data_IF_882331638546
#
_entry.id   IF_882331638546
#
_cell.length_a   1.000
_cell.length_b   1.000
_cell.length_c   1.000
_cell.angle_alpha   90.00
_cell.angle_beta   90.00
_cell.angle_gamma   90.00
#
_symmetry.space_group_name_H-M   'P 1'
#
loop_
_entity.id
_entity.type
_entity.pdbx_description
1 polymer ?
#
# COMPACT_ATOMS: atom_id res chain seq x y z
N UNK A 1 12.35 10.76 -20.68
CA UNK A 1 12.61 9.65 -21.65
C UNK A 1 13.67 9.03 -21.24
N UNK A 2 14.14 7.60 -21.06
CA UNK A 2 15.14 7.38 -20.27
C UNK A 2 15.32 5.97 -21.43
N UNK A 3 16.47 6.35 -22.59
CA UNK A 3 16.85 5.26 -24.05
C UNK A 3 17.62 4.35 -23.06
N UNK A 4 17.49 3.11 -23.16
CA UNK A 4 18.47 1.91 -23.27
C UNK A 4 18.93 1.25 -24.59
N UNK A 5 20.15 1.67 -24.80
CA UNK A 5 20.91 0.91 -25.48
C UNK A 5 21.06 -0.59 -25.39
N UNK A 6 20.66 -1.70 -26.47
CA UNK A 6 21.24 -2.67 -26.31
C UNK A 6 22.20 -2.95 -27.42
N UNK A 7 23.34 -3.93 -27.27
CA UNK A 7 24.25 -3.72 -28.38
C UNK A 7 24.81 -5.13 -28.20
N UNK A 8 23.74 -5.55 -29.75
CA UNK A 8 24.04 -6.88 -30.22
C UNK A 8 25.06 -7.23 -31.30
N UNK A 9 26.20 -7.69 -30.88
CA UNK A 9 27.79 -8.07 -31.39
C UNK A 9 27.04 -9.32 -31.98
N UNK A 10 26.80 -9.60 -33.81
CA UNK A 10 26.76 -10.40 -34.72
C UNK A 10 27.78 -10.41 -36.27
N UNK A 11 28.55 -11.01 -36.29
CA UNK A 11 29.35 -11.09 -37.84
C UNK A 11 29.85 -9.90 -38.09
N UNK A 12 30.49 -9.48 -37.74
CA UNK A 12 31.47 -8.03 -38.27
C UNK A 12 30.58 -6.95 -38.63
N UNK A 13 29.48 -6.97 -38.38
CA UNK A 13 28.77 -5.04 -38.35
C UNK A 13 28.03 -5.22 -37.21
N UNK A 14 27.74 -3.72 -36.88
CA UNK A 14 27.38 -3.20 -35.53
C UNK A 14 25.82 -2.92 -36.00
N UNK A 15 25.03 -3.86 -36.04
CA UNK A 15 23.51 -3.02 -36.47
C UNK A 15 23.01 -2.26 -34.77
N UNK A 16 22.66 -0.56 -34.98
CA UNK A 16 22.34 -0.48 -33.82
C UNK A 16 20.48 -0.23 -33.78
N UNK A 17 19.72 -1.50 -33.16
CA UNK A 17 18.61 -1.28 -33.64
C UNK A 17 18.12 -0.46 -32.07
N UNK A 18 17.64 0.23 -32.08
CA UNK A 18 16.88 1.02 -31.61
C UNK A 18 15.47 0.64 -31.42
N UNK A 19 14.96 -0.11 -30.30
CA UNK A 19 13.96 -0.68 -30.15
C UNK A 19 13.57 0.69 -29.25
N UNK A 20 12.69 1.29 -29.77
CA UNK A 20 11.74 1.96 -29.20
C UNK A 20 11.06 1.31 -28.27
N UNK A 21 11.17 0.87 -26.93
CA UNK A 21 10.17 0.49 -26.14
C UNK A 21 9.45 1.55 -25.65
N UNK A 22 7.58 1.10 -26.43
CA UNK A 22 6.57 2.14 -26.87
C UNK A 22 6.66 1.94 -24.78
N UNK A 23 6.74 3.53 -24.44
CA UNK A 23 6.51 3.86 -23.03
C UNK A 23 4.95 3.75 -22.78
N UNK A 24 4.65 2.58 -23.57
CA UNK A 24 2.91 2.33 -23.07
C UNK A 24 3.38 2.37 -21.19
N UNK A 25 2.49 3.60 -20.68
CA UNK A 25 1.97 3.60 -19.14
C UNK A 25 1.85 2.31 -19.00
N UNK A 26 2.30 1.34 -18.60
CA UNK A 26 1.96 0.27 -17.80
C UNK A 26 0.93 1.02 -16.80
N UNK A 27 -0.36 1.09 -16.87
CA UNK A 27 -1.17 1.65 -15.62
C UNK A 27 -0.79 1.36 -14.68
N UNK A 28 0.21 2.04 -13.46
CA UNK A 28 0.37 1.36 -12.50
C UNK A 28 -0.85 1.43 -11.57
N UNK A 29 -1.30 0.23 -11.11
CA UNK A 29 -2.29 0.12 -10.16
C UNK A 29 -1.80 -0.70 -8.35
N UNK A 30 -1.24 0.10 -8.03
CA UNK A 30 -0.63 -0.13 -6.62
C UNK A 30 -2.21 -1.32 -5.80
N UNK A 31 -1.03 -2.04 -5.42
CA UNK A 31 -1.80 -3.17 -4.31
C UNK A 31 -2.33 -2.94 -3.04
N UNK A 32 -3.52 -2.50 -2.43
CA UNK A 32 -3.15 -1.68 -1.02
C UNK A 32 -3.89 -3.50 -0.37
N UNK A 33 -3.43 -3.54 0.75
CA UNK A 33 -4.11 -4.46 1.62
C UNK A 33 -4.76 -3.60 2.46
N UNK A 34 -6.63 -4.07 2.97
CA UNK A 34 -7.16 -2.65 3.66
C UNK A 34 -7.53 -3.68 4.78
N UNK A 35 -6.96 -3.34 6.14
CA UNK A 35 -7.81 -4.06 6.95
C UNK A 35 -8.95 -2.90 7.97
N UNK A 36 -10.03 -3.53 8.08
CA UNK A 36 -11.49 -2.93 8.28
C UNK A 36 -12.43 -3.89 8.77
N UNK A 37 -13.06 -3.53 9.61
CA UNK A 37 -13.88 -4.58 10.23
C UNK A 37 -15.29 -4.06 9.95
N UNK A 38 -15.46 -2.94 9.61
CA UNK A 38 -16.81 -2.07 9.25
C UNK A 38 -17.13 -2.09 7.90
N UNK A 39 -17.99 -2.81 7.40
CA UNK A 39 -18.41 -2.68 5.65
C UNK A 39 -18.40 -1.40 5.17
N UNK A 40 -19.24 -0.38 5.87
CA UNK A 40 -19.35 1.30 5.32
C UNK A 40 -18.05 2.01 5.25
N UNK A 41 -17.27 1.87 6.66
CA UNK A 41 -16.09 2.60 6.16
C UNK A 41 -15.05 1.73 5.33
N UNK A 42 -14.93 0.68 5.11
CA UNK A 42 -14.47 -0.08 3.45
C UNK A 42 -15.02 0.46 2.56
N UNK A 43 -16.22 0.65 2.36
CA UNK A 43 -17.11 1.30 1.27
C UNK A 43 -16.93 2.69 0.82
N UNK A 44 -16.47 3.51 1.57
CA UNK A 44 -16.01 4.86 1.96
C UNK A 44 -14.04 4.79 1.58
N UNK A 45 -13.86 3.73 1.87
CA UNK A 45 -12.24 3.77 1.42
C UNK A 45 -11.94 3.03 0.00
N UNK A 46 -12.59 1.79 -0.45
CA UNK A 46 -12.75 1.34 -1.84
C UNK A 46 -13.39 2.73 -2.91
N UNK A 47 -14.27 3.85 -2.38
CA UNK A 47 -14.72 4.91 -3.10
C UNK A 47 -13.80 5.65 -3.30
N UNK A 48 -12.88 6.01 -2.67
CA UNK A 48 -11.81 7.04 -2.49
C UNK A 48 -10.71 6.53 -3.30
N UNK A 49 -10.19 5.30 -3.15
CA UNK A 49 -9.31 4.68 -3.91
C UNK A 49 -8.98 3.99 -5.13
N UNK A 50 -10.22 3.05 -4.91
CA UNK A 50 -10.83 1.90 -5.67
C UNK A 50 -10.66 1.74 -7.23
N UNK A 51 -10.74 3.59 -7.94
CA UNK A 51 -10.64 3.51 -9.22
C UNK A 51 -8.69 3.37 -9.75
N UNK A 52 -8.42 3.82 -8.91
CA UNK A 52 -7.12 4.10 -9.07
C UNK A 52 -5.85 3.10 -8.33
N UNK A 53 -6.24 2.34 -7.06
CA UNK A 53 -5.28 1.29 -6.17
C UNK A 53 -7.04 -0.31 -6.61
N UNK A 54 -5.73 -1.40 -6.50
CA UNK A 54 -6.31 -2.75 -6.66
C UNK A 54 -6.65 -2.96 -4.89
N UNK A 55 -7.71 -3.45 -4.50
CA UNK A 55 -7.99 -3.73 -3.20
C UNK A 55 -7.88 -5.09 -2.76
N UNK A 56 -7.44 -5.76 -1.33
CA UNK A 56 -7.68 -6.82 -1.03
C UNK A 56 -7.92 -6.41 0.11
N UNK A 57 -9.32 -7.00 1.01
CA UNK A 57 -9.77 -6.69 2.17
C UNK A 57 -9.93 -7.81 3.10
N UNK A 58 -9.45 -7.39 4.35
CA UNK A 58 -9.66 -8.35 5.53
C UNK A 58 -10.24 -7.59 6.67
N UNK A 59 -11.51 -8.49 7.69
CA UNK A 59 -12.09 -7.92 8.39
C UNK A 59 -11.82 -8.23 9.46
N UNK A 60 -10.27 -8.54 10.13
CA UNK A 60 -10.18 -8.57 11.24
C UNK A 60 -7.68 -9.06 11.40
N UNK A 61 -7.30 -8.21 12.34
CA UNK A 61 -5.89 -8.78 12.44
C UNK A 61 -5.36 -9.90 11.33
N UNK A 62 -5.80 -10.99 11.87
CA UNK A 62 -4.99 -12.66 11.30
C UNK A 62 -5.25 -12.63 10.07
N UNK A 63 -6.78 -12.28 9.08
CA UNK A 63 -6.80 -11.98 7.81
C UNK A 63 -6.04 -11.15 7.20
N UNK A 64 -5.56 -10.40 7.86
CA UNK A 64 -4.74 -9.02 7.21
C UNK A 64 -3.38 -9.68 7.09
N UNK A 65 -2.36 -10.18 8.42
CA UNK A 65 -1.66 -11.12 8.43
C UNK A 65 -1.77 -12.18 7.12
N UNK A 66 -3.04 -13.00 6.68
CA UNK A 66 -2.92 -14.08 6.04
C UNK A 66 -2.75 -13.69 4.51
N UNK A 67 -3.13 -11.83 4.30
CA UNK A 67 -2.64 -11.74 3.07
C UNK A 67 -1.53 -10.74 2.61
N UNK A 68 -1.05 -10.36 3.69
CA UNK A 68 0.43 -10.23 4.16
C UNK A 68 1.09 -11.05 3.34
N UNK A 69 1.28 -12.37 4.46
CA UNK A 69 2.30 -13.41 3.43
C UNK A 69 1.59 -13.67 1.84
N UNK A 70 0.71 -13.61 1.49
CA UNK A 70 0.09 -14.23 0.43
C UNK A 70 0.65 -13.25 -0.94
N UNK A 71 0.82 -11.58 -0.44
CA UNK A 71 0.80 -10.57 -1.42
C UNK A 71 2.18 -9.90 -1.28
N UNK A 72 2.93 -10.59 -0.32
CA UNK A 72 3.98 -9.35 0.51
C UNK A 72 4.90 -9.28 -0.69
N UNK A 73 5.07 -9.58 -1.72
CA UNK A 73 6.12 -9.17 -3.08
C UNK A 73 5.42 -8.32 -4.04
N UNK A 74 3.93 -8.37 -3.65
CA UNK A 74 3.60 -7.41 -4.94
C UNK A 74 2.13 -6.30 -3.95
N UNK A 75 2.05 -6.34 -2.41
CA UNK A 75 1.34 -5.08 -1.97
C UNK A 75 2.50 -4.11 -1.41
N UNK A 76 1.59 -2.86 -1.45
CA UNK A 76 2.67 -2.09 -1.88
C UNK A 76 2.52 -0.66 -0.59
N UNK A 77 0.84 -1.45 0.41
CA UNK A 77 1.04 -0.41 1.39
C UNK A 77 -0.25 -1.16 2.05
N UNK A 78 -0.30 -1.12 3.43
CA UNK A 78 -1.56 -1.18 4.02
C UNK A 78 -2.12 -0.53 5.15
N UNK A 79 -3.47 -0.76 4.40
CA UNK A 79 -4.31 0.49 5.45
C UNK A 79 -4.76 -0.04 6.66
N UNK A 80 -4.88 0.26 8.19
CA UNK A 80 -5.00 -0.60 9.08
C UNK A 80 -5.91 0.11 10.07
N UNK A 81 -7.20 -0.33 10.15
CA UNK A 81 -7.92 -0.36 11.33
C UNK A 81 -6.99 -0.71 12.96
N UNK A 82 -6.74 -0.01 13.84
CA UNK A 82 -6.35 -0.13 15.08
C UNK A 82 -7.71 -1.26 15.67
N UNK A 83 -8.82 -0.84 15.92
CA UNK A 83 -9.65 -1.64 16.96
C UNK A 83 -10.87 -2.48 15.53
N UNK A 84 -10.13 -3.63 15.88
CA UNK A 84 -10.92 -5.09 14.94
C UNK A 84 -10.78 -5.92 16.10
N UNK A 85 -11.81 -7.32 15.92
CA UNK A 85 -12.40 -8.31 16.77
C UNK A 85 -10.93 -9.11 16.02
N UNK A 86 -10.97 -10.24 16.90
CA UNK A 86 -9.89 -11.45 16.81
C UNK A 86 -8.72 -11.39 16.69
N UNK A 87 -8.00 -10.25 16.17
CA UNK A 87 -6.78 -9.47 16.44
C UNK A 87 -6.70 -7.86 16.01
N UNK A 88 -6.34 -7.06 17.03
CA UNK A 88 -6.42 -5.29 16.37
C UNK A 88 -5.70 -5.13 15.74
N UNK A 89 -4.84 -4.32 14.76
CA UNK A 89 -4.19 -3.54 14.31
C UNK A 89 -2.60 -3.59 14.62
N UNK A 90 -3.23 -3.09 15.88
CA UNK A 90 -1.48 -3.29 16.42
C UNK A 90 -0.67 -4.45 16.32
N UNK A 91 -1.16 -5.39 16.87
CA UNK A 91 -0.72 -6.86 16.91
C UNK A 91 -0.56 -7.18 15.60
N UNK A 92 -1.63 -7.18 14.61
CA UNK A 92 -1.24 -7.56 13.31
C UNK A 92 0.22 -6.90 12.73
N UNK A 93 0.49 -5.07 13.13
CA UNK A 93 2.06 -4.73 12.35
C UNK A 93 2.73 -5.39 13.09
N UNK A 94 2.85 -5.56 14.30
CA UNK A 94 3.80 -6.34 14.87
C UNK A 94 4.19 -7.69 14.49
N UNK A 95 3.32 -8.43 14.09
CA UNK A 95 3.42 -9.77 13.25
C UNK A 95 4.11 -9.38 12.35
N UNK A 96 3.23 -8.54 11.19
CA UNK A 96 3.58 -8.13 9.67
C UNK A 96 5.31 -7.77 9.89
N UNK A 97 6.01 -6.93 11.13
CA UNK A 97 7.50 -6.59 11.00
C UNK A 97 8.30 -7.15 11.40
N UNK A 98 7.84 -8.65 12.18
CA UNK A 98 8.80 -9.46 12.81
C UNK A 98 8.77 -10.30 11.73
N UNK A 99 8.00 -10.50 10.92
CA UNK A 99 7.80 -11.18 9.54
C UNK A 99 8.98 -10.65 8.39
N UNK A 100 9.40 -9.42 8.88
CA UNK A 100 10.17 -8.49 7.66
C UNK A 100 9.71 -8.01 6.62
N UNK A 101 8.34 -7.66 6.94
CA UNK A 101 7.31 -6.51 6.00
C UNK A 101 7.78 -5.61 6.47
N UNK A 102 8.45 -4.62 5.34
CA UNK A 102 8.71 -3.17 5.18
C UNK A 102 7.91 -2.22 4.53
N UNK A 103 6.50 -2.60 3.99
CA UNK A 103 5.86 -1.76 3.06
C UNK A 103 4.99 -0.99 4.27
N UNK A 104 4.82 0.19 3.48
CA UNK A 104 4.06 1.32 4.30
C UNK A 104 3.01 0.69 4.93
N UNK A 105 2.63 1.16 6.68
CA UNK A 105 1.77 0.48 7.25
C UNK A 105 0.56 2.09 7.94
N UNK A 106 -0.25 2.25 7.64
CA UNK A 106 -0.99 3.68 7.58
C UNK A 106 -2.11 3.12 8.63
N UNK A 107 -1.88 3.51 9.73
CA UNK A 107 -2.94 2.97 10.58
C UNK A 107 -4.20 4.19 11.01
N UNK A 108 -5.25 3.84 11.09
CA UNK A 108 -7.05 4.37 11.03
C UNK A 108 -6.99 4.28 12.68
N UNK A 109 -7.26 5.40 12.98
CA UNK A 109 -7.50 5.54 14.72
C UNK A 109 -9.02 6.12 14.53
N UNK A 110 -10.06 6.08 15.51
CA UNK A 110 -11.21 6.93 16.16
C UNK A 110 -10.87 7.80 16.92
N UNK A 111 -9.67 8.32 17.66
CA UNK A 111 -9.32 8.93 18.42
C UNK A 111 -7.83 9.53 17.80
N UNK A 112 -7.72 10.93 18.16
CA UNK A 112 -6.81 11.65 18.25
C UNK A 112 -5.85 12.00 18.89
N UNK A 113 -5.98 10.99 20.55
CA UNK A 113 -5.17 11.03 21.26
C UNK A 113 -4.05 10.48 21.19
N UNK A 114 -3.00 11.11 21.69
CA UNK A 114 -1.58 10.66 21.69
C UNK A 114 -1.03 9.47 21.81
N UNK A 115 -1.69 8.68 22.87
CA UNK A 115 -1.65 7.20 23.25
C UNK A 115 -1.73 6.28 22.29
N UNK A 116 -2.70 7.13 21.64
CA UNK A 116 -3.01 5.51 20.50
C UNK A 116 -1.80 5.96 19.02
N UNK A 117 -1.50 6.89 18.94
CA UNK A 117 -0.64 7.47 17.72
C UNK A 117 0.91 6.71 18.17
N UNK A 118 1.17 7.08 19.41
CA UNK A 118 2.69 6.46 20.23
C UNK A 118 2.43 5.02 20.13
N UNK A 119 1.67 4.76 20.29
CA UNK A 119 1.22 2.77 20.38
C UNK A 119 1.35 2.51 19.10
N UNK A 120 0.95 3.06 18.04
CA UNK A 120 0.19 2.62 16.52
C UNK A 120 2.26 2.80 15.89
N UNK A 121 2.62 4.04 16.01
CA UNK A 121 4.27 4.06 15.91
C UNK A 121 5.35 3.21 16.73
N UNK A 122 4.78 2.42 17.85
CA UNK A 122 5.59 1.56 18.55
C UNK A 122 5.61 0.17 17.91
N UNK A 123 4.54 -0.03 17.29
CA UNK A 123 3.67 -1.23 16.49
C UNK A 123 4.77 -1.45 15.35
N UNK A 124 5.26 -0.05 15.28
CA UNK A 124 5.49 0.12 13.67
C UNK A 124 4.82 -0.01 12.49
N UNK A 125 4.20 1.33 12.64
CA UNK A 125 3.34 1.97 11.47
C UNK A 125 4.15 2.85 11.28
N UNK A 126 3.87 3.60 10.00
CA UNK A 126 4.78 4.41 9.17
C UNK A 126 4.00 5.87 9.30
N UNK A 127 2.55 5.50 9.61
CA UNK A 127 1.41 6.74 9.31
C UNK A 127 0.44 6.66 10.22
N UNK A 128 -0.72 7.39 11.05
CA UNK A 128 -1.23 7.08 11.66
C UNK A 128 -2.65 8.71 11.32
N UNK A 129 -3.26 7.54 10.65
CA UNK A 129 -4.47 8.54 10.64
C UNK A 129 -5.50 9.16 11.35
N UNK A 130 -6.40 10.05 11.61
CA UNK A 130 -7.83 10.12 12.48
C UNK A 130 -8.71 9.70 11.44
N UNK A 131 -10.02 8.68 12.14
CA UNK A 131 -10.90 8.75 11.05
C UNK A 131 -12.17 9.66 11.36
N UNK A 132 -12.72 10.35 10.46
CA UNK A 132 -13.31 10.89 9.46
C UNK A 132 -12.65 10.88 8.20
N UNK A 133 -11.99 10.02 7.43
CA UNK A 133 -10.53 10.02 6.90
C UNK A 133 -11.56 10.40 5.48
N UNK A 134 -11.37 11.50 4.91
CA UNK A 134 -11.46 12.14 3.85
C UNK A 134 -10.93 12.07 2.76
N UNK A 135 -11.30 12.18 1.54
CA UNK A 135 -10.70 11.44 0.02
C UNK A 135 -9.25 12.43 0.11
N UNK A 136 -9.15 13.95 0.27
CA UNK A 136 -7.86 14.72 0.09
C UNK A 136 -6.93 14.44 1.25
N UNK A 137 -7.11 13.68 2.84
CA UNK A 137 -6.66 13.24 3.73
C UNK A 137 -5.67 12.02 3.18
N UNK A 138 -6.98 10.77 2.62
CA UNK A 138 -6.47 9.72 2.45
C UNK A 138 -5.22 9.49 0.73
N UNK A 139 -5.82 10.58 -0.14
CA UNK A 139 -4.75 10.67 -1.41
C UNK A 139 -3.06 11.29 -0.84
N UNK A 140 -3.61 12.20 0.19
CA UNK A 140 -2.39 13.15 0.36
C UNK A 140 -1.39 12.12 1.00
N UNK A 141 -2.12 11.37 2.37
CA UNK A 141 -1.34 10.47 2.67
C UNK A 141 -0.43 9.35 1.56
N UNK A 142 -1.70 8.42 1.10
CA UNK A 142 -0.86 7.70 0.07
C UNK A 142 0.15 7.77 -0.97
N UNK A 143 0.37 9.44 -1.77
CA UNK A 143 0.79 10.31 -2.53
C UNK A 143 2.35 9.94 -1.79
N UNK A 144 2.80 10.37 -0.32
CA UNK A 144 3.57 10.48 0.02
C UNK A 144 4.19 8.79 -0.09
N UNK A 145 3.40 7.87 0.33
CA UNK A 145 4.22 6.31 0.31
C UNK A 145 4.29 5.88 -1.42
N UNK A 146 3.39 6.60 -1.85
CA UNK A 146 3.04 5.66 -3.51
C UNK A 146 3.65 6.84 -4.34
N UNK A 147 5.08 7.06 -4.52
CA UNK A 147 4.98 8.26 -5.47
C UNK A 147 4.71 8.17 -6.91
N UNK A 148 4.71 7.34 -7.12
CA UNK A 148 4.14 6.85 -8.44
C UNK A 148 2.75 6.73 -8.70
N UNK A 149 1.86 6.44 -7.70
CA UNK A 149 0.17 6.88 -7.74
C UNK A 149 -0.33 8.37 -8.43
N UNK A 150 -1.12 8.17 -9.09
CA UNK A 150 -1.77 9.72 -9.71
C UNK A 150 -3.20 9.80 -9.60
N UNK A 151 -3.32 9.69 -8.88
CA UNK A 151 -4.95 10.65 -8.95
C UNK A 151 -5.72 11.08 -9.83
#
# INVERSE_FOLDING_TARGET
MQIYYFLYLCLGQTIIQVMEIDNQSVDYRPLILVAEDDDSNFKLIKAIIGRKCEIMWAKNGEEIVSLFREYRDRADAILMDIKMPVMNGLEATQIIRREGGTLPVIMQTAYAFSTDRENAIKSGASEVLVKSITLSTLRNCLSSYLPRLEW
#
